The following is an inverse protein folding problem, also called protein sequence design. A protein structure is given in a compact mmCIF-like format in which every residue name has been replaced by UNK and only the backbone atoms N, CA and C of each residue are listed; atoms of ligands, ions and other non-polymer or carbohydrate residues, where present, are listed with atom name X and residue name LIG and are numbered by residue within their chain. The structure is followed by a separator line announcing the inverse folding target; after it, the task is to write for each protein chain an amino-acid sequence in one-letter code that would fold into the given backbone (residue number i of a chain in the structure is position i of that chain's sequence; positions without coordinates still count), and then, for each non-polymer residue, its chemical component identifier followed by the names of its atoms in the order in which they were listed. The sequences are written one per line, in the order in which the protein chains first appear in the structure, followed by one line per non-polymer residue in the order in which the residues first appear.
data_IF_633612307697
#
_entry.id   IF_633612307697
#
_cell.length_a   1.000
_cell.length_b   1.000
_cell.length_c   1.000
_cell.angle_alpha   90.00
_cell.angle_beta   90.00
_cell.angle_gamma   90.00
#
_symmetry.space_group_name_H-M   'P 1'
#
loop_
_entity.id
_entity.type
_entity.pdbx_description
1 polymer ?
#
# COMPACT_ATOMS: atom_id res chain seq x y z
N UNK A 1 30.13 -6.26 -16.48
CA UNK A 1 28.69 -6.06 -16.22
C UNK A 1 28.45 -6.57 -14.63
N UNK A 2 27.83 -6.18 -13.37
CA UNK A 2 27.36 -6.72 -12.66
C UNK A 2 25.96 -7.24 -12.55
N UNK A 3 25.76 -9.04 -12.86
CA UNK A 3 24.73 -8.92 -13.08
C UNK A 3 23.51 -8.99 -11.80
N UNK A 4 22.88 -7.73 -12.02
CA UNK A 4 21.99 -7.65 -11.00
C UNK A 4 21.59 -9.03 -10.56
N UNK A 5 21.60 -9.30 -9.51
CA UNK A 5 20.96 -10.81 -8.47
C UNK A 5 19.90 -10.50 -7.77
N UNK A 6 18.99 -11.17 -8.28
CA UNK A 6 17.53 -11.52 -8.19
C UNK A 6 17.58 -11.46 -6.54
N UNK A 7 16.80 -11.08 -5.49
CA UNK A 7 16.51 -10.87 -4.19
C UNK A 7 15.31 -10.63 -4.01
N UNK A 8 15.20 -11.55 -2.43
CA UNK A 8 14.00 -11.83 -1.74
C UNK A 8 13.70 -10.21 -1.35
N UNK A 9 12.99 -9.51 -1.02
CA UNK A 9 12.01 -8.45 -0.66
C UNK A 9 11.13 -8.76 0.00
N UNK A 10 10.84 -7.94 1.17
CA UNK A 10 9.52 -8.61 1.89
C UNK A 10 9.16 -6.76 2.65
N UNK A 11 7.95 -6.29 1.64
CA UNK A 11 7.37 -5.39 2.55
C UNK A 11 6.32 -5.46 3.78
N UNK A 12 6.77 -4.85 4.56
CA UNK A 12 5.54 -4.46 6.02
C UNK A 12 4.68 -3.39 5.85
N UNK A 13 3.56 -3.92 5.40
CA UNK A 13 2.55 -2.90 6.01
C UNK A 13 1.56 -2.94 4.86
N UNK A 14 0.08 -3.58 4.34
CA UNK A 14 -0.60 -3.10 2.85
C UNK A 14 -1.08 -1.91 2.91
N UNK A 15 -0.90 -0.60 3.74
CA UNK A 15 -1.21 0.22 3.03
C UNK A 15 -0.83 1.06 2.30
N UNK A 16 -1.95 2.42 2.24
CA UNK A 16 -1.36 3.17 0.83
C UNK A 16 0.30 3.19 0.63
N UNK A 17 1.35 3.13 1.30
CA UNK A 17 2.60 3.12 1.00
C UNK A 17 3.35 1.48 0.97
N UNK A 18 2.95 0.61 1.15
CA UNK A 18 3.25 -0.75 1.11
C UNK A 18 2.88 -1.17 -0.19
N UNK A 19 1.33 -0.87 -0.55
CA UNK A 19 1.08 -1.10 -2.17
C UNK A 19 1.36 -0.32 -3.41
N UNK A 20 1.87 1.10 -3.01
CA UNK A 20 2.76 1.78 -3.87
C UNK A 20 4.05 1.01 -3.88
N UNK A 21 4.88 0.72 -3.02
CA UNK A 21 6.14 0.44 -2.96
C UNK A 21 6.54 -1.14 -4.11
N UNK A 22 5.22 -2.07 -3.35
CA UNK A 22 5.25 -3.19 -4.69
C UNK A 22 4.88 -3.17 -5.80
N UNK A 23 3.82 -2.18 -5.76
CA UNK A 23 3.86 -1.52 -7.26
C UNK A 23 5.35 -0.89 -7.99
N UNK A 24 5.58 -0.29 -7.33
CA UNK A 24 7.03 0.38 -8.24
C UNK A 24 7.83 -0.40 -8.16
N UNK A 25 8.18 -1.45 -7.37
CA UNK A 25 9.16 -2.65 -7.17
C UNK A 25 8.55 -3.91 -8.59
N UNK A 26 7.28 -3.88 -8.75
CA UNK A 26 7.16 -5.00 -9.65
C UNK A 26 7.27 -5.37 -11.10
N UNK A 27 8.22 -4.56 -11.38
CA UNK A 27 9.07 -4.42 -12.77
C UNK A 27 10.54 -4.80 -12.63
N UNK A 28 10.77 -4.47 -11.09
CA UNK A 28 12.49 -5.17 -11.21
C UNK A 28 12.34 -6.71 -10.93
N UNK A 29 13.52 -6.79 -11.35
CA UNK A 29 14.11 -8.70 -11.26
C UNK A 29 14.50 -9.19 -9.51
N UNK A 30 13.54 -8.13 -8.34
CA UNK A 30 13.24 -9.03 -7.43
C UNK A 30 12.07 -9.98 -7.13
N UNK A 31 12.44 -10.78 -6.37
CA UNK A 31 10.68 -11.37 -5.79
C UNK A 31 10.47 -10.75 -4.28
N UNK A 32 9.13 -9.84 -4.99
CA UNK A 32 8.97 -8.70 -4.35
C UNK A 32 7.81 -9.01 -3.32
N UNK A 33 7.27 -9.20 -2.10
CA UNK A 33 6.28 -9.94 -1.17
C UNK A 33 6.00 -9.36 -0.19
N UNK A 34 4.37 -8.68 -0.59
CA UNK A 34 3.91 -7.79 0.88
C UNK A 34 2.92 -8.49 1.87
N UNK A 35 3.26 -8.52 3.00
CA UNK A 35 2.80 -8.73 4.61
C UNK A 35 2.08 -8.00 4.91
N UNK A 36 0.60 -7.87 5.38
CA UNK A 36 -0.28 -7.01 6.32
C UNK A 36 -0.81 -8.11 7.47
N UNK A 37 -1.25 -7.52 8.13
CA UNK A 37 -1.11 -7.88 9.52
C UNK A 37 -2.60 -8.31 9.74
N UNK A 38 -3.61 -7.49 8.82
CA UNK A 38 -5.09 -7.50 8.64
C UNK A 38 -5.33 -8.09 7.28
N UNK A 39 -6.67 -8.65 7.26
CA UNK A 39 -7.13 -9.59 6.77
C UNK A 39 -7.34 -8.92 5.03
N UNK A 40 -7.19 -7.55 5.67
CA UNK A 40 -7.55 -6.08 4.26
C UNK A 40 -6.41 -5.15 4.10
N UNK A 41 -6.07 -5.06 3.13
CA UNK A 41 -5.09 -3.49 2.21
C UNK A 41 -6.25 -2.48 2.24
N UNK A 42 -5.19 -1.56 2.25
CA UNK A 42 -5.66 -0.29 2.64
C UNK A 42 -4.78 0.58 3.95
N UNK A 43 -5.02 -0.62 5.02
CA UNK A 43 -4.99 0.08 6.23
C UNK A 43 -6.07 1.52 6.56
N UNK A 44 -5.27 2.37 6.96
CA UNK A 44 -6.50 3.69 6.97
C UNK A 44 -7.26 3.88 6.08
N UNK A 45 -6.93 4.07 4.75
CA UNK A 45 -7.64 4.16 4.19
C UNK A 45 -8.43 3.31 3.59
N UNK A 46 -9.86 2.47 3.87
CA UNK A 46 -10.76 1.77 4.14
C UNK A 46 -12.05 2.40 3.92
N UNK A 47 -12.15 1.72 2.88
CA UNK A 47 -13.87 1.99 2.31
C UNK A 47 -14.63 0.95 2.81
N UNK A 48 -15.69 0.96 3.54
CA UNK A 48 -16.43 -0.24 3.93
C UNK A 48 -17.78 -0.13 2.76
N UNK A 49 -18.39 -1.33 2.64
CA UNK A 49 -19.49 -1.38 2.17
C UNK A 49 -21.07 -1.32 2.87
N UNK A 50 -21.92 -0.42 2.72
CA UNK A 50 -22.93 -0.47 3.76
C UNK A 50 -24.23 -0.82 2.53
N UNK A 51 -24.87 -1.59 3.79
CA UNK A 51 -26.37 -1.66 3.44
C UNK A 51 -27.09 -0.90 3.71
N UNK A 52 -28.13 0.24 3.35
CA UNK A 52 -28.97 0.57 4.06
C UNK A 52 -30.68 0.94 3.08
N UNK A 53 -31.73 0.29 3.36
CA UNK A 53 -32.86 -0.34 3.20
C UNK A 53 -32.96 -1.11 1.56
N UNK A 54 -31.75 -1.61 1.82
CA UNK A 54 -31.57 -2.07 0.71
C UNK A 54 -30.82 -1.65 -0.23
N UNK A 55 -30.41 -1.02 -1.01
CA UNK A 55 -29.36 0.00 -1.21
C UNK A 55 -28.11 -0.38 -0.60
N UNK A 56 -26.86 -0.68 -1.46
CA UNK A 56 -25.47 -0.88 -1.49
C UNK A 56 -24.93 0.42 -1.74
N UNK A 57 -23.95 0.61 -0.59
CA UNK A 57 -23.11 2.00 -1.30
C UNK A 57 -21.79 1.66 -0.50
N UNK A 58 -20.44 2.94 -0.88
CA UNK A 58 -19.74 2.58 -0.42
C UNK A 58 -18.69 3.58 0.62
N UNK A 59 -18.91 3.98 1.71
CA UNK A 59 -18.76 4.84 2.54
C UNK A 59 -16.97 4.79 3.23
N UNK A 60 -16.19 5.56 2.55
CA UNK A 60 -15.14 6.38 3.20
C UNK A 60 -14.85 6.52 4.58
N UNK A 61 -14.13 5.40 5.56
CA UNK A 61 -14.05 5.59 6.86
C UNK A 61 -13.20 7.07 6.81
N UNK A 62 -13.07 8.11 7.79
CA UNK A 62 -12.06 9.15 7.60
C UNK A 62 -10.54 8.59 7.35
N UNK A 63 -10.61 9.38 5.99
CA UNK A 63 -9.07 8.81 5.24
C UNK A 63 -8.39 9.83 6.17
N UNK A 64 -7.23 9.29 6.31
CA UNK A 64 -5.73 10.03 7.10
C UNK A 64 -5.73 11.22 6.58
N UNK A 65 -5.38 12.45 6.98
CA UNK A 65 -5.04 13.37 6.19
C UNK A 65 -3.61 12.99 6.16
N UNK A 66 -2.86 13.16 4.55
CA UNK A 66 -1.40 13.15 4.14
C UNK A 66 -1.31 14.72 4.27
N UNK A 67 -0.17 15.13 5.05
CA UNK A 67 0.46 15.73 5.22
C UNK A 67 2.02 15.58 4.70
N UNK A 68 1.77 16.44 3.03
CA UNK A 68 2.67 16.11 2.34
C UNK A 68 4.47 16.85 2.66
N UNK A 69 3.82 17.90 3.41
CA UNK A 69 5.29 18.16 3.99
C UNK A 69 5.85 17.14 5.12
N UNK A 70 5.18 16.54 5.83
CA UNK A 70 5.76 15.22 6.99
C UNK A 70 6.86 14.04 5.99
N UNK A 71 5.91 14.22 4.29
CA UNK A 71 6.47 12.65 3.81
C UNK A 71 7.48 13.19 3.08
N UNK A 72 8.57 14.36 3.24
CA UNK A 72 9.81 15.21 2.67
C UNK A 72 10.67 14.10 2.65
N UNK A 73 10.92 13.01 3.75
CA UNK A 73 11.91 11.85 3.79
C UNK A 73 12.15 10.93 3.15
N UNK A 74 11.14 10.18 2.26
CA UNK A 74 11.54 9.52 1.63
C UNK A 74 11.52 9.26 -0.11
N UNK A 75 11.71 10.21 -0.17
CA UNK A 75 11.63 10.81 -2.29
C UNK A 75 12.55 11.28 -2.63
N UNK A 76 14.22 11.46 -1.96
CA UNK A 76 15.35 12.04 -2.27
C UNK A 76 16.25 11.09 -2.57
N UNK A 77 16.77 10.95 -3.93
CA UNK A 77 17.50 9.85 -4.43
C UNK A 77 18.46 8.94 -3.51
#
# INVERSE_FOLDING_TARGET
MSSAQSKGVAIGGGGCAGVTALYALQRSPHDVHLFEASHSLGGRMKTISIEFNGNRGELDKETPILNATASRQCILP
#
